data_IF_299897173931
#
_entry.id   IF_299897173931
#
_cell.length_a   1.000
_cell.length_b   1.000
_cell.length_c   1.000
_cell.angle_alpha   90.00
_cell.angle_beta   90.00
_cell.angle_gamma   90.00
#
_symmetry.space_group_name_H-M   'P 1'
#
loop_
_entity.id
_entity.type
_entity.pdbx_description
1 polymer ?
#
# COMPACT_ATOMS: atom_id res chain seq x y z
N UNK A 1 8.86 -1.03 5.83
CA UNK A 1 9.71 -0.24 4.92
C UNK A 1 9.82 1.27 4.73
N UNK A 2 10.44 1.93 5.12
CA UNK A 2 10.16 3.39 4.35
C UNK A 2 11.44 3.43 3.81
N UNK A 3 10.84 4.71 2.25
CA UNK A 3 11.35 5.48 1.80
C UNK A 3 11.56 6.49 1.15
N UNK A 4 12.84 7.41 1.94
CA UNK A 4 12.76 8.33 2.34
C UNK A 4 12.69 9.40 0.71
N UNK A 5 13.39 8.94 -0.50
CA UNK A 5 13.39 9.51 -1.69
C UNK A 5 12.35 8.79 -2.25
N UNK A 6 12.75 9.06 -4.25
CA UNK A 6 11.98 8.65 -5.31
C UNK A 6 12.11 7.29 -5.23
N UNK A 7 10.99 6.59 -5.58
CA UNK A 7 11.19 4.75 -6.45
C UNK A 7 10.43 4.90 -7.95
N UNK A 8 10.96 4.18 -8.56
CA UNK A 8 10.91 3.98 -10.09
C UNK A 8 9.86 2.91 -10.06
N UNK A 9 10.42 1.87 -10.32
CA UNK A 9 9.24 0.27 -10.58
C UNK A 9 8.98 -0.52 -9.71
N UNK A 10 7.98 -1.07 -10.10
CA UNK A 10 8.00 -2.71 -9.11
C UNK A 10 7.54 -2.48 -7.67
N UNK A 11 7.52 -1.69 -7.06
CA UNK A 11 7.46 -1.35 -5.60
C UNK A 11 6.49 -2.20 -5.09
N UNK A 12 6.80 -2.89 -3.95
CA UNK A 12 5.82 -4.12 -3.51
C UNK A 12 5.79 -5.18 -4.31
N UNK A 13 6.51 -5.54 -5.48
CA UNK A 13 5.80 -6.50 -5.96
C UNK A 13 6.00 -7.61 -5.39
N UNK A 14 4.75 -8.65 -5.44
CA UNK A 14 4.51 -9.95 -4.86
C UNK A 14 4.66 -9.19 -3.21
N UNK A 15 4.16 -8.06 -2.95
CA UNK A 15 4.34 -8.38 -1.35
C UNK A 15 3.18 -9.06 -0.39
N UNK A 16 3.27 -9.99 -0.27
CA UNK A 16 2.60 -10.78 0.81
C UNK A 16 1.90 -10.21 1.86
N UNK A 17 2.87 -9.24 2.59
CA UNK A 17 2.48 -8.50 4.38
C UNK A 17 3.08 -7.48 4.91
N UNK A 18 2.99 -6.52 5.45
CA UNK A 18 3.44 -5.60 6.02
C UNK A 18 2.98 -4.23 5.31
N UNK A 19 4.23 -3.26 5.70
CA UNK A 19 4.09 -2.00 5.26
C UNK A 19 5.14 -1.01 4.15
N UNK A 20 4.91 -0.72 3.43
CA UNK A 20 5.74 0.16 2.88
C UNK A 20 5.16 1.83 2.58
N UNK A 21 6.42 2.50 3.26
CA UNK A 21 5.82 3.50 2.93
C UNK A 21 6.88 4.43 2.15
N UNK A 22 6.39 5.27 0.86
CA UNK A 22 7.26 5.87 0.08
C UNK A 22 7.49 7.65 0.21
N UNK A 23 7.82 8.56 1.01
CA UNK A 23 7.73 9.76 1.10
C UNK A 23 8.04 10.38 -0.16
N UNK A 24 8.92 10.07 -1.35
CA UNK A 24 9.46 10.88 -2.50
C UNK A 24 8.25 10.03 -4.15
N UNK A 25 8.04 10.30 -4.96
CA UNK A 25 7.26 10.15 -5.94
C UNK A 25 7.42 8.70 -6.57
N UNK A 26 6.50 8.17 -6.80
CA UNK A 26 6.68 6.56 -7.41
C UNK A 26 6.31 6.79 -9.32
N UNK A 27 6.86 6.28 -10.04
CA UNK A 27 6.71 6.09 -11.50
C UNK A 27 5.61 5.63 -11.84
N UNK A 28 5.62 4.75 -11.18
CA UNK A 28 4.40 3.87 -11.73
C UNK A 28 3.97 2.79 -10.62
N UNK A 29 2.97 2.92 -10.44
CA UNK A 29 2.30 1.67 -9.90
C UNK A 29 1.62 0.69 -10.01
N UNK A 30 2.14 -1.13 -9.84
CA UNK A 30 2.01 -2.11 -10.22
C UNK A 30 0.29 -2.09 -10.15
N UNK A 31 -0.85 -2.18 -12.02
CA UNK A 31 -2.10 -2.59 -11.10
C UNK A 31 -2.55 -3.45 -10.30
N UNK A 32 -2.06 -4.54 -9.86
CA UNK A 32 -2.16 -5.26 -8.88
C UNK A 32 -2.67 -4.63 -7.50
N UNK A 33 -2.29 -3.16 -7.40
CA UNK A 33 -2.50 -2.16 -5.79
C UNK A 33 -3.67 -1.72 -6.06
N UNK A 34 -4.87 -2.03 -4.96
CA UNK A 34 -5.84 -1.16 -5.14
C UNK A 34 -5.58 -0.05 -4.29
N UNK A 35 -6.29 1.29 -4.76
CA UNK A 35 -6.15 2.39 -3.98
C UNK A 35 -7.51 2.50 -3.16
N UNK A 36 -6.90 2.61 -2.08
CA UNK A 36 -7.71 2.87 -0.90
C UNK A 36 -8.66 4.20 -0.77
N UNK A 37 -7.26 5.42 -0.47
CA UNK A 37 -7.84 6.28 -0.02
C UNK A 37 -7.07 7.35 0.45
N UNK A 38 -7.22 8.36 0.72
CA UNK A 38 -6.08 9.56 1.32
C UNK A 38 -5.90 9.34 3.06
N UNK A 39 -5.17 9.76 3.37
CA UNK A 39 -4.89 9.01 4.63
C UNK A 39 -3.39 10.23 5.42
N UNK A 40 -3.82 11.10 6.41
CA UNK A 40 -2.76 11.93 6.90
C UNK A 40 -2.00 11.12 8.26
N UNK A 41 -2.61 10.14 8.79
CA UNK A 41 -1.17 9.52 9.41
C UNK A 41 -1.32 8.23 9.31
N UNK A 42 -0.15 7.56 9.03
CA UNK A 42 0.41 5.86 9.29
C UNK A 42 0.47 6.02 10.25
N UNK A 43 -0.12 4.57 11.11
CA UNK A 43 0.49 4.30 12.27
C UNK A 43 1.56 2.80 11.65
N UNK A 44 2.75 2.88 12.23
CA UNK A 44 3.23 1.37 12.12
C UNK A 44 3.02 0.67 13.06
N UNK A 45 3.79 -0.46 12.74
CA UNK A 45 3.45 -1.78 13.53
C UNK A 45 4.41 -1.65 14.82
N UNK A 46 4.99 -1.08 15.02
CA UNK A 46 6.29 -0.64 16.55
C UNK A 46 5.22 0.63 17.01
N UNK A 47 4.36 1.18 16.05
CA UNK A 47 3.71 2.26 17.46
C UNK A 47 4.26 3.79 16.48
N UNK A 48 5.41 3.50 15.44
CA UNK A 48 5.90 4.86 15.64
C UNK A 48 4.37 5.39 14.73
N UNK A 49 4.46 6.78 14.55
CA UNK A 49 3.52 7.16 13.57
C UNK A 49 4.24 8.26 12.50
N UNK A 50 3.70 8.50 11.31
CA UNK A 50 4.44 9.02 9.94
C UNK A 50 3.04 9.89 9.68
N UNK A 51 3.20 11.00 10.31
CA UNK A 51 2.51 12.14 9.73
C UNK A 51 2.59 12.49 7.85
N UNK A 52 1.89 13.61 6.67
CA UNK A 52 1.93 13.97 6.05
C UNK A 52 0.53 12.86 5.06
N UNK A 53 0.63 13.70 3.40
CA UNK A 53 -0.44 13.00 3.10
C UNK A 53 -0.15 11.91 2.06
N UNK A 54 -1.25 10.98 2.38
CA UNK A 54 -0.38 9.60 1.63
C UNK A 54 -1.95 8.99 1.05
N UNK A 55 -1.78 8.31 -0.14
CA UNK A 55 -2.19 7.60 -1.14
C UNK A 55 -1.96 6.02 -0.29
N UNK A 56 -3.18 5.44 0.40
CA UNK A 56 -3.29 4.24 0.73
C UNK A 56 -3.55 3.32 -0.39
N UNK A 57 -2.69 2.36 -0.70
CA UNK A 57 -3.19 1.29 -1.82
C UNK A 57 -3.00 -0.25 -1.07
N UNK A 58 -3.88 -1.20 -1.25
CA UNK A 58 -3.68 -2.76 -0.83
C UNK A 58 -3.17 -3.64 -2.05
N UNK A 59 -2.41 -4.79 -1.53
CA UNK A 59 -1.36 -5.39 -2.59
C UNK A 59 -0.47 -5.66 -1.97
N UNK A 60 0.28 -6.96 -2.70
CA UNK A 60 -0.03 -6.84 -3.98
C UNK A 60 -1.09 -8.37 -4.21
N UNK A 61 -1.93 -8.13 -5.18
CA UNK A 61 -3.28 -8.41 -5.31
C UNK A 61 -3.21 -9.45 -6.03
N UNK A 62 -1.51 -9.51 -7.21
CA UNK A 62 -1.35 -11.04 -8.07
C UNK A 62 -0.50 -12.11 -6.91
N UNK A 63 -0.37 -11.77 -6.01
CA UNK A 63 -0.42 -13.16 -5.09
C UNK A 63 -1.74 -13.32 -4.49
N UNK A 64 -1.73 -15.28 -4.20
CA UNK A 64 -2.30 -15.96 -3.72
C UNK A 64 -3.62 -15.16 -2.81
N UNK A 65 -2.65 -15.24 -1.69
CA UNK A 65 -2.99 -14.86 -0.30
C UNK A 65 -3.69 -13.45 0.08
N UNK A 66 -3.83 -12.76 -1.38
CA UNK A 66 -4.04 -11.30 -1.15
C UNK A 66 -5.66 -11.06 -1.95
N UNK A 67 -5.80 -12.45 -2.51
CA UNK A 67 -7.03 -12.56 -4.03
C UNK A 67 -8.49 -12.54 -2.73
N UNK A 68 -8.23 -12.95 -1.56
CA UNK A 68 -9.53 -13.42 -1.08
C UNK A 68 -9.65 -11.97 -0.22
N UNK A 69 -9.40 -10.76 -0.68
CA UNK A 69 -9.47 -9.54 0.26
C UNK A 69 -10.27 -8.15 -0.29
N UNK A 70 -10.70 -9.09 -1.38
CA UNK A 70 -11.22 -7.86 -2.53
C UNK A 70 -12.30 -8.73 -2.62
N UNK A 71 -13.91 -8.22 -2.10
CA UNK A 71 -14.92 -8.31 -2.32
C UNK A 71 -15.41 -8.10 -3.79
N UNK A 72 -15.47 -9.61 -4.29
CA UNK A 72 -15.80 -9.71 -5.83
C UNK A 72 -17.20 -9.52 -6.29
N UNK A 73 -17.78 -8.41 -5.57
CA UNK A 73 -19.47 -8.22 -5.92
C UNK A 73 -19.01 -6.43 -5.90
N UNK A 74 -18.58 -6.03 -4.68
CA UNK A 74 -18.35 -4.85 -4.41
C UNK A 74 -17.12 -4.36 -4.61
N UNK A 75 -16.14 -5.10 -4.77
CA UNK A 75 -15.02 -4.54 -5.29
C UNK A 75 -14.45 -3.87 -3.92
N UNK A 76 -14.73 -3.57 -3.07
CA UNK A 76 -14.44 -3.65 -1.36
C UNK A 76 -13.28 -4.34 -1.10
N UNK A 77 -11.67 -3.61 -0.84
CA UNK A 77 -10.82 -4.37 0.01
C UNK A 77 -11.50 -4.30 1.55
N UNK A 78 -10.71 -5.46 1.91
CA UNK A 78 -11.13 -5.61 3.50
C UNK A 78 -9.83 -4.58 3.96
N UNK A 79 -10.27 -4.21 5.27
CA UNK A 79 -9.35 -3.23 6.26
C UNK A 79 -8.46 -4.03 6.84
N UNK A 80 -8.49 -5.73 6.34
CA UNK A 80 -7.28 -6.70 7.24
C UNK A 80 -6.33 -7.00 5.73
N UNK A 81 -6.00 -6.10 4.98
CA UNK A 81 -5.44 -6.41 3.64
C UNK A 81 -3.84 -6.65 4.46
N UNK A 82 -2.93 -7.29 4.30
CA UNK A 82 -1.33 -7.72 4.83
C UNK A 82 -0.59 -7.02 4.33
N UNK A 83 -0.94 -6.56 2.84
CA UNK A 83 0.29 -5.56 2.32
C UNK A 83 -0.65 -4.22 1.86
N UNK A 84 0.51 -3.08 2.77
CA UNK A 84 -0.02 -1.97 2.84
C UNK A 84 1.02 -1.56 2.00
N UNK A 85 0.54 -0.28 1.14
CA UNK A 85 1.77 0.62 0.67
C UNK A 85 0.93 2.09 0.39
N UNK A 86 2.15 3.17 1.00
CA UNK A 86 1.70 4.66 0.90
C UNK A 86 2.53 5.01 0.19
N UNK A 87 2.27 5.94 -0.51
CA UNK A 87 2.44 7.29 -1.81
C UNK A 87 2.71 8.46 -1.47
N UNK A 88 3.22 9.47 -1.29
CA UNK A 88 3.03 10.83 -0.57
C UNK A 88 2.47 11.21 -1.71
N UNK A 89 1.36 12.36 -1.60
CA UNK A 89 0.97 13.39 -2.39
C UNK A 89 1.71 14.77 -2.38
#
# INVERSE_FOLDING_TARGET
>A
IIVEGDCNRCIGADQVRGTIVVKGKVSRILPSYKKIGEVQEIELMNGDKITGKYIEYSGDHSVEKNHSKIDKKTEKVSNSSNGRLYIAV
#
